data_IF_348010715830
#
_entry.id   IF_348010715830
#
_cell.length_a   1.000
_cell.length_b   1.000
_cell.length_c   1.000
_cell.angle_alpha   90.00
_cell.angle_beta   90.00
_cell.angle_gamma   90.00
#
_symmetry.space_group_name_H-M   'P 1'
#
loop_
_entity.id
_entity.type
_entity.pdbx_description
1 polymer ?
#
# COMPACT_ATOMS: atom_id res chain seq x y z
N UNK A 1 7.36 42.75 -16.68
CA UNK A 1 7.32 41.49 -17.27
C UNK A 1 7.39 40.27 -15.90
N UNK A 2 6.09 40.31 -15.19
CA UNK A 2 6.33 39.13 -14.19
C UNK A 2 6.06 37.67 -15.16
N UNK A 3 7.29 37.03 -14.67
CA UNK A 3 7.34 35.78 -15.14
C UNK A 3 6.90 34.87 -14.03
N UNK A 4 5.09 34.78 -14.72
CA UNK A 4 4.55 33.81 -13.98
C UNK A 4 5.17 31.88 -14.31
N UNK A 5 6.05 31.58 -13.33
CA UNK A 5 6.49 30.39 -13.43
C UNK A 5 5.25 29.22 -12.59
N UNK A 6 4.98 28.97 -13.99
CA UNK A 6 3.98 27.89 -13.83
C UNK A 6 4.74 26.43 -13.13
N UNK A 7 4.48 26.40 -11.48
CA UNK A 7 5.19 25.33 -11.10
C UNK A 7 3.81 24.02 -10.89
N UNK A 8 3.79 23.33 -11.90
CA UNK A 8 3.04 22.38 -12.67
C UNK A 8 3.48 20.63 -12.21
N UNK A 9 4.58 20.83 -11.91
CA UNK A 9 5.73 19.97 -12.00
C UNK A 9 6.76 19.20 -11.07
N UNK A 10 6.01 18.86 -10.11
CA UNK A 10 6.86 17.97 -9.04
C UNK A 10 6.34 17.15 -7.65
N UNK A 11 5.74 16.31 -8.19
CA UNK A 11 5.64 15.19 -6.87
C UNK A 11 5.75 13.75 -7.23
N UNK A 12 6.44 13.47 -6.92
CA UNK A 12 7.38 11.86 -6.60
C UNK A 12 8.95 12.24 -6.92
N UNK A 13 9.88 12.25 -5.66
CA UNK A 13 10.85 12.52 -5.71
C UNK A 13 11.94 12.38 -4.35
N UNK A 14 12.91 12.19 -3.92
CA UNK A 14 13.54 11.14 -3.19
C UNK A 14 15.22 11.94 -2.33
N UNK A 15 15.89 11.84 -1.46
CA UNK A 15 17.44 11.44 -1.22
C UNK A 15 17.60 10.91 0.16
N UNK A 16 18.87 9.66 0.56
CA UNK A 16 18.92 9.28 1.28
C UNK A 16 20.17 10.67 2.07
N UNK A 17 20.13 10.49 3.35
CA UNK A 17 21.53 10.58 3.63
C UNK A 17 21.67 9.54 5.08
N UNK A 18 23.11 9.15 5.45
CA UNK A 18 22.59 8.71 6.54
C UNK A 18 22.84 8.93 7.59
N UNK A 19 22.41 8.49 8.71
CA UNK A 19 22.17 9.03 9.98
C UNK A 19 22.55 7.56 10.50
N UNK A 20 23.72 6.53 11.01
CA UNK A 20 24.09 5.86 11.73
C UNK A 20 23.49 6.32 13.00
N UNK A 21 22.08 5.79 13.77
CA UNK A 21 22.12 6.07 14.92
C UNK A 21 22.85 4.59 15.41
N UNK A 22 23.44 4.85 16.87
CA UNK A 22 24.20 3.41 17.68
C UNK A 22 22.91 3.14 18.40
N UNK A 23 22.40 2.20 17.95
CA UNK A 23 21.14 1.62 18.77
C UNK A 23 21.79 0.17 19.50
N UNK A 24 21.25 -0.09 20.84
CA UNK A 24 21.86 -1.14 21.32
C UNK A 24 21.45 -2.74 20.45
N UNK A 25 22.58 -3.38 21.32
CA UNK A 25 23.01 -4.70 20.71
C UNK A 25 20.99 -5.98 20.69
N UNK A 26 20.61 -5.45 20.99
CA UNK A 26 19.15 -6.56 20.84
C UNK A 26 17.83 -6.23 19.43
N UNK A 27 18.92 -5.62 18.03
CA UNK A 27 18.19 -6.08 17.55
C UNK A 27 16.92 -7.01 17.10
N UNK A 28 15.46 -6.77 16.59
CA UNK A 28 14.86 -7.96 16.48
C UNK A 28 15.24 -8.83 15.28
N UNK A 29 15.19 -9.81 15.16
CA UNK A 29 15.31 -10.92 14.35
C UNK A 29 14.79 -10.15 13.00
N UNK A 30 15.83 -10.00 12.03
CA UNK A 30 15.18 -9.15 10.59
C UNK A 30 14.00 -10.58 10.07
N UNK A 31 13.09 -10.02 9.53
CA UNK A 31 12.07 -10.81 8.90
C UNK A 31 11.99 -10.75 7.63
N UNK A 32 12.50 -11.98 6.83
CA UNK A 32 12.39 -12.05 5.15
C UNK A 32 11.38 -12.59 4.41
N UNK A 33 10.76 -12.46 3.81
CA UNK A 33 9.86 -12.83 2.98
C UNK A 33 10.31 -12.71 1.41
N UNK A 34 9.96 -14.67 0.73
CA UNK A 34 10.37 -14.81 -0.77
C UNK A 34 9.20 -13.85 -1.62
N UNK A 35 9.73 -13.54 -2.53
CA UNK A 35 8.74 -12.59 -3.60
C UNK A 35 9.30 -13.30 -4.83
N UNK A 36 7.89 -13.45 -5.50
CA UNK A 36 8.84 -13.16 -6.95
C UNK A 36 7.92 -12.08 -7.94
N UNK A 37 8.28 -11.57 -9.10
CA UNK A 37 7.95 -10.86 -10.05
C UNK A 37 6.44 -11.28 -10.77
N UNK A 38 5.62 -10.65 -10.91
CA UNK A 38 4.17 -11.08 -11.42
C UNK A 38 4.83 -11.40 -13.06
N UNK A 39 3.93 -12.04 -13.20
CA UNK A 39 4.20 -12.57 -15.00
C UNK A 39 5.72 -13.09 -15.37
N UNK A 40 7.04 -13.05 -14.46
CA UNK A 40 8.40 -13.98 -14.84
C UNK A 40 8.44 -15.33 -14.34
N UNK A 41 8.99 -16.29 -14.79
CA UNK A 41 9.52 -16.94 -13.99
C UNK A 41 10.98 -17.08 -13.89
N UNK A 42 10.99 -16.22 -12.98
CA UNK A 42 12.34 -16.16 -12.32
C UNK A 42 12.05 -16.96 -10.95
N UNK A 43 13.56 -17.61 -10.31
CA UNK A 43 13.33 -17.49 -9.32
C UNK A 43 12.87 -16.49 -7.79
N UNK A 44 12.64 -16.83 -6.59
CA UNK A 44 12.06 -16.23 -6.19
C UNK A 44 13.13 -15.49 -5.39
N UNK A 45 13.30 -13.79 -5.05
CA UNK A 45 13.66 -13.28 -4.21
C UNK A 45 13.38 -13.10 -2.89
N UNK A 46 14.40 -13.06 -2.02
CA UNK A 46 14.08 -12.64 -0.40
C UNK A 46 14.61 -11.21 -0.27
N UNK A 47 13.41 -10.66 0.38
CA UNK A 47 13.08 -9.05 0.80
C UNK A 47 12.98 -8.99 2.22
N UNK A 48 13.51 -7.93 2.92
CA UNK A 48 13.53 -7.90 4.22
C UNK A 48 12.12 -6.87 4.59
N UNK A 49 11.38 -7.27 5.53
CA UNK A 49 10.43 -7.13 5.89
C UNK A 49 10.23 -5.68 6.86
N UNK A 50 9.20 -5.14 6.78
CA UNK A 50 9.76 -3.16 7.85
C UNK A 50 9.33 -4.21 9.28
N UNK A 51 9.70 -3.22 10.50
CA UNK A 51 8.86 -3.63 11.76
C UNK A 51 8.24 -3.16 11.75
N UNK A 52 6.72 -3.96 11.61
CA UNK A 52 5.58 -3.54 11.49
C UNK A 52 4.92 -2.99 12.56
N UNK A 53 5.42 -3.31 13.77
CA UNK A 53 4.66 -2.48 15.13
C UNK A 53 5.53 -1.03 14.98
N UNK A 54 6.79 -0.78 14.74
CA UNK A 54 7.24 0.31 14.59
C UNK A 54 6.75 1.30 13.50
N UNK A 55 6.78 0.67 12.66
CA UNK A 55 5.56 1.09 11.32
C UNK A 55 4.12 2.01 11.51
N UNK A 56 3.51 0.97 12.21
CA UNK A 56 2.23 1.19 12.67
C UNK A 56 2.62 2.43 13.79
N UNK A 57 3.17 2.15 15.07
CA UNK A 57 3.81 3.28 15.73
C UNK A 57 3.38 4.40 14.87
N UNK A 58 4.77 4.46 14.16
CA UNK A 58 4.51 5.78 13.77
C UNK A 58 3.64 6.57 12.85
N UNK A 59 2.85 5.51 12.29
CA UNK A 59 1.19 5.84 11.44
C UNK A 59 0.72 6.63 13.13
N UNK A 60 0.19 5.94 14.12
CA UNK A 60 -0.68 6.13 15.23
C UNK A 60 0.05 7.67 15.90
N UNK A 61 0.92 7.85 15.98
CA UNK A 61 1.85 8.81 16.12
C UNK A 61 1.56 9.78 15.17
N UNK A 62 1.63 9.76 13.80
CA UNK A 62 1.13 11.28 12.89
C UNK A 62 -0.53 11.32 13.28
N UNK A 63 -0.57 10.48 13.02
CA UNK A 63 -2.78 10.31 12.57
C UNK A 63 -3.50 10.02 14.08
N UNK A 64 -4.46 11.08 14.21
CA UNK A 64 -5.46 10.71 15.26
C UNK A 64 -6.69 9.44 14.78
N UNK A 65 -6.57 9.54 13.03
CA UNK A 65 -7.71 8.94 12.93
C UNK A 65 -7.41 7.51 12.90
N UNK A 66 -5.70 7.15 12.64
CA UNK A 66 -5.56 6.09 12.52
C UNK A 66 -5.25 5.36 13.96
N UNK A 67 -5.05 6.08 15.19
CA UNK A 67 -4.78 5.58 16.25
C UNK A 67 -6.34 5.25 16.93
N UNK A 68 -7.33 6.16 16.77
CA UNK A 68 -8.84 5.62 16.73
C UNK A 68 -9.14 4.35 16.55
N UNK A 69 -8.56 4.61 15.09
CA UNK A 69 -9.33 2.85 14.98
C UNK A 69 -8.37 1.98 15.15
N UNK A 70 -6.65 1.73 15.27
CA UNK A 70 -6.15 0.94 16.21
C UNK A 70 -6.62 0.56 17.59
N UNK A 71 -7.25 1.81 18.23
CA UNK A 71 -7.78 1.67 19.35
C UNK A 71 -9.37 0.92 19.72
N UNK A 72 -9.67 0.79 18.70
CA UNK A 72 -11.17 -0.20 18.35
C UNK A 72 -11.95 1.37 18.36
N UNK A 73 -11.77 2.59 18.29
CA UNK A 73 -12.68 3.76 18.61
C UNK A 73 -13.26 4.29 17.59
N UNK A 74 -13.38 3.91 16.53
CA UNK A 74 -13.38 4.86 15.02
C UNK A 74 -14.81 5.03 14.82
N UNK A 75 -15.64 4.46 15.87
CA UNK A 75 -17.30 4.44 15.59
C UNK A 75 -17.77 5.85 16.28
N UNK A 76 -18.28 7.08 15.52
CA UNK A 76 -18.92 8.41 15.88
C UNK A 76 -18.41 9.65 16.26
N UNK A 77 -16.95 9.15 15.88
CA UNK A 77 -16.28 10.90 15.86
C UNK A 77 -15.72 11.20 14.64
N UNK A 78 -16.55 11.96 13.64
CA UNK A 78 -15.65 12.30 12.90
C UNK A 78 -14.68 13.46 12.72
N UNK A 79 -13.81 13.88 12.15
CA UNK A 79 -12.47 14.65 12.23
C UNK A 79 -13.02 15.85 13.16
N UNK A 80 -14.15 16.47 13.17
CA UNK A 80 -14.37 17.71 14.33
C UNK A 80 -14.63 17.03 15.81
N UNK A 81 -14.14 15.71 15.75
CA UNK A 81 -13.82 15.60 17.59
C UNK A 81 -12.54 15.00 17.53
N UNK A 82 -12.04 15.26 16.66
CA UNK A 82 -10.50 15.00 17.16
C UNK A 82 -9.75 15.98 17.31
N UNK A 83 -9.42 16.19 18.61
CA UNK A 83 -8.24 17.18 19.54
C UNK A 83 -7.13 16.75 19.32
N UNK A 84 -6.39 16.94 18.59
CA UNK A 84 -4.37 16.75 17.98
C UNK A 84 -4.04 16.85 19.26
N UNK A 85 -4.15 18.51 20.18
CA UNK A 85 -3.35 18.68 21.30
C UNK A 85 -3.90 17.87 22.67
N UNK A 86 -5.35 16.99 22.49
CA UNK A 86 -4.98 16.28 23.52
C UNK A 86 -4.01 14.77 22.81
N UNK A 87 -4.10 14.07 22.03
CA UNK A 87 -3.70 13.20 21.48
C UNK A 87 -2.10 13.27 21.22
N UNK A 88 -1.66 13.90 20.78
CA UNK A 88 -0.18 14.59 20.05
C UNK A 88 0.49 15.94 20.76
N UNK A 89 0.78 16.02 22.03
CA UNK A 89 0.92 17.47 22.55
C UNK A 89 2.30 17.86 22.36
N UNK A 90 3.15 16.95 21.66
CA UNK A 90 4.34 17.14 21.00
C UNK A 90 4.37 17.19 19.97
N UNK A 91 3.44 16.94 19.14
CA UNK A 91 4.27 17.55 17.27
C UNK A 91 3.26 18.63 17.59
N UNK A 92 3.92 19.80 16.80
CA UNK A 92 3.53 21.06 16.83
C UNK A 92 3.11 20.73 15.13
N UNK A 93 2.15 20.90 14.90
CA UNK A 93 1.44 20.67 13.33
C UNK A 93 1.37 21.99 12.89
N UNK A 94 1.76 22.72 11.88
CA UNK A 94 1.57 23.88 11.26
C UNK A 94 0.15 23.69 10.24
N UNK A 95 -0.86 24.40 10.62
CA UNK A 95 -1.72 24.28 9.77
C UNK A 95 -1.59 25.18 8.15
N UNK A 96 -1.40 24.87 7.44
CA UNK A 96 -1.20 25.33 6.15
C UNK A 96 -2.48 25.47 5.54
N UNK A 97 -3.82 24.63 5.54
CA UNK A 97 -4.84 25.28 4.81
C UNK A 97 -6.27 25.04 5.70
N UNK A 98 -7.03 25.55 5.59
CA UNK A 98 -8.32 25.04 6.44
C UNK A 98 -9.38 25.67 5.07
N UNK A 99 -10.43 24.87 4.96
CA UNK A 99 -11.25 25.55 3.83
C UNK A 99 -12.55 24.07 3.87
N UNK A 100 -13.62 24.23 4.67
CA UNK A 100 -14.60 23.07 4.86
C UNK A 100 -15.12 23.21 3.79
N UNK A 101 -15.77 24.13 2.47
CA UNK A 101 -15.93 23.89 1.42
C UNK A 101 -15.33 23.15 0.23
N UNK A 102 -14.22 23.17 0.24
CA UNK A 102 -13.13 22.01 -0.23
C UNK A 102 -13.22 21.01 -0.20
N UNK A 103 -13.19 19.54 -0.96
CA UNK A 103 -12.85 18.51 -0.37
C UNK A 103 -11.76 17.94 0.12
N UNK A 104 -10.20 18.61 0.31
CA UNK A 104 -9.87 18.42 1.54
C UNK A 104 -9.95 19.78 2.06
N UNK A 105 -10.49 19.38 3.27
CA UNK A 105 -11.08 20.19 4.11
C UNK A 105 -9.92 20.80 5.31
N UNK A 106 -8.59 20.18 5.45
CA UNK A 106 -7.81 20.33 6.11
C UNK A 106 -6.47 19.76 6.24
N UNK A 107 -5.54 21.02 5.45
CA UNK A 107 -3.75 20.09 4.97
C UNK A 107 -3.14 20.82 6.50
N UNK A 108 -2.47 19.53 7.30
CA UNK A 108 -1.33 20.21 8.24
C UNK A 108 0.35 19.93 8.34
N UNK A 109 1.25 20.29 8.26
CA UNK A 109 2.52 20.25 8.10
C UNK A 109 3.15 20.31 9.59
N UNK A 110 4.33 18.95 9.54
CA UNK A 110 5.10 19.10 10.23
C UNK A 110 6.83 18.89 9.69
N UNK A 111 7.44 20.23 10.04
CA UNK A 111 8.96 20.48 9.44
C UNK A 111 9.96 19.43 9.25
N UNK A 112 9.78 18.55 10.47
CA UNK A 112 10.51 17.20 9.98
C UNK A 112 9.32 16.04 11.12
N UNK A 113 9.22 14.80 11.21
CA UNK A 113 9.18 13.80 11.81
C UNK A 113 10.48 12.74 11.80
N UNK A 114 10.21 12.42 13.37
CA UNK A 114 11.47 11.04 13.31
C UNK A 114 12.42 10.92 12.64
N UNK A 115 13.58 12.32 12.90
CA UNK A 115 14.30 12.91 12.91
C UNK A 115 14.74 12.96 10.89
N UNK A 116 13.59 12.32 10.19
CA UNK A 116 13.26 13.22 9.01
C UNK A 116 13.54 14.00 8.91
N UNK A 117 14.48 15.24 8.09
CA UNK A 117 14.40 16.64 7.59
C UNK A 117 13.13 16.70 6.46
N UNK A 118 12.52 15.87 5.96
CA UNK A 118 11.26 15.98 5.06
C UNK A 118 10.27 16.60 5.86
N UNK A 119 9.55 17.36 5.34
CA UNK A 119 8.00 17.85 6.13
C UNK A 119 7.40 16.51 5.92
N UNK A 120 6.53 16.23 7.18
CA UNK A 120 5.23 15.31 6.88
C UNK A 120 4.07 16.14 6.56
N UNK A 121 3.31 15.79 5.82
CA UNK A 121 2.50 16.59 5.53
C UNK A 121 0.73 15.20 5.75
N UNK A 122 0.19 16.15 6.61
CA UNK A 122 -1.30 15.26 6.72
C UNK A 122 -2.60 15.86 5.99
N UNK A 123 -3.27 15.44 5.20
CA UNK A 123 -4.40 16.49 4.62
C UNK A 123 -5.81 15.32 4.96
N UNK A 124 -6.77 15.83 5.63
CA UNK A 124 -8.31 15.28 6.13
C UNK A 124 -9.39 15.72 5.14
N UNK A 125 -10.28 14.79 4.87
CA UNK A 125 -11.49 14.89 4.16
C UNK A 125 -12.22 14.36 4.33
N UNK A 126 -13.48 14.55 4.28
CA UNK A 126 -14.56 13.48 4.10
C UNK A 126 -14.91 13.35 2.77
N UNK A 127 -15.26 11.67 2.52
CA UNK A 127 -15.80 10.88 1.45
C UNK A 127 -16.93 10.84 1.61
N UNK A 128 -18.19 10.95 0.08
CA UNK A 128 -18.87 10.26 0.29
C UNK A 128 -18.75 9.36 -0.66
N UNK A 129 -19.53 7.87 -0.22
CA UNK A 129 -20.06 6.94 -0.52
C UNK A 129 -19.51 5.44 0.08
N UNK A 130 -19.26 4.24 -0.24
CA UNK A 130 -19.48 3.32 0.97
C UNK A 130 -17.41 3.28 0.95
N UNK A 131 -17.37 3.31 2.63
CA UNK A 131 -15.80 2.91 3.05
C UNK A 131 -15.11 1.65 2.48
N UNK A 132 -14.58 1.37 1.50
CA UNK A 132 -14.29 0.51 0.90
C UNK A 132 -12.82 0.33 0.78
N UNK A 133 -11.97 -0.46 1.46
CA UNK A 133 -10.11 0.15 1.41
C UNK A 133 -10.05 -0.45 0.12
N UNK A 134 -10.00 -1.68 -0.23
CA UNK A 134 -9.54 -1.88 -1.60
C UNK A 134 -10.17 -1.74 -2.46
N UNK A 135 -11.32 -0.48 -3.03
CA UNK A 135 -11.79 0.31 -3.54
C UNK A 135 -10.35 1.44 -3.45
N UNK A 136 -10.66 2.02 -2.10
CA UNK A 136 -9.15 3.34 -2.09
C UNK A 136 -7.78 2.68 -2.75
N UNK A 137 -7.75 1.36 -2.55
CA UNK A 137 -6.61 1.17 -2.81
C UNK A 137 -6.23 1.05 -4.18
N UNK A 138 -7.21 0.42 -5.35
CA UNK A 138 -7.60 0.70 -6.53
C UNK A 138 -7.13 1.62 -7.35
N UNK A 139 -8.10 2.67 -6.57
CA UNK A 139 -7.95 4.29 -7.23
C UNK A 139 -6.35 4.63 -7.00
N UNK A 140 -5.66 4.17 -5.93
CA UNK A 140 -3.97 4.66 -5.73
C UNK A 140 -3.32 3.96 -6.36
N UNK A 141 -3.59 2.77 -6.55
CA UNK A 141 -2.84 1.70 -7.22
C UNK A 141 -2.64 1.68 -9.03
N UNK A 142 -4.11 1.75 -9.33
CA UNK A 142 -4.35 1.19 -10.86
C UNK A 142 -3.92 2.61 -11.85
N UNK A 143 -2.74 2.63 -12.52
CA UNK A 143 -2.40 3.34 -13.53
C UNK A 143 -2.91 4.33 -14.18
N UNK A 144 -4.58 3.54 -14.52
CA UNK A 144 -5.59 4.45 -15.44
C UNK A 144 -5.67 5.38 -14.85
N UNK A 145 -6.46 4.93 -13.28
CA UNK A 145 -6.83 5.64 -12.62
C UNK A 145 -6.58 6.88 -11.90
N UNK A 146 -4.74 6.70 -11.68
CA UNK A 146 -3.65 7.74 -11.15
C UNK A 146 -3.22 8.68 -11.96
N UNK A 147 -3.55 8.16 -13.59
CA UNK A 147 -3.34 9.05 -14.68
C UNK A 147 -4.46 10.37 -14.57
N UNK A 148 -5.70 10.08 -14.55
CA UNK A 148 -7.06 10.66 -14.42
C UNK A 148 -6.62 12.23 -13.49
N UNK A 149 -6.13 11.69 -12.37
CA UNK A 149 -5.18 13.24 -11.33
C UNK A 149 -3.90 13.12 -11.14
N UNK A 150 -3.00 12.19 -11.73
CA UNK A 150 -1.80 12.51 -11.80
C UNK A 150 -0.82 12.73 -13.25
N UNK A 151 -0.87 13.63 -13.52
CA UNK A 151 -0.25 14.06 -14.93
C UNK A 151 1.46 13.81 -14.90
N UNK A 152 2.33 13.68 -13.84
CA UNK A 152 3.53 13.26 -13.69
C UNK A 152 3.36 11.77 -13.68
N UNK A 153 2.60 11.08 -13.64
CA UNK A 153 2.54 9.65 -13.01
C UNK A 153 3.54 8.62 -15.24
N UNK A 154 4.31 8.49 -15.12
CA UNK A 154 4.77 8.22 -16.28
C UNK A 154 4.59 6.06 -16.07
N UNK A 155 4.64 4.98 -15.43
CA UNK A 155 4.60 4.53 -15.15
C UNK A 155 4.16 4.31 -13.50
N UNK A 156 3.43 2.90 -13.37
CA UNK A 156 3.36 2.34 -11.93
C UNK A 156 2.58 0.74 -11.77
N UNK A 157 2.96 -0.33 -11.30
CA UNK A 157 2.94 -1.47 -11.25
C UNK A 157 3.23 -1.64 -9.41
N UNK A 158 2.47 -2.66 -9.29
CA UNK A 158 3.01 -3.69 -8.08
C UNK A 158 3.74 -5.05 -8.64
N UNK A 159 5.25 -4.84 -8.72
CA UNK A 159 6.02 -5.60 -8.94
C UNK A 159 6.05 -7.00 -8.74
N UNK A 160 5.86 -7.52 -7.07
CA UNK A 160 6.43 -7.82 -6.25
C UNK A 160 5.07 -8.34 -5.06
N UNK A 161 4.05 -9.24 -5.62
CA UNK A 161 2.96 -9.32 -4.62
C UNK A 161 3.80 -10.48 -3.39
N UNK A 162 3.65 -10.16 -2.18
CA UNK A 162 3.33 -10.93 -1.33
C UNK A 162 2.34 -11.64 -0.81
N UNK A 163 2.48 -13.32 -1.58
CA UNK A 163 1.04 -14.23 -1.64
C UNK A 163 0.64 -14.87 0.12
N UNK A 164 1.91 -14.96 0.53
CA UNK A 164 1.47 -15.32 2.13
C UNK A 164 1.02 -13.99 3.07
N UNK A 165 -0.12 -13.84 2.96
CA UNK A 165 -0.41 -11.98 3.36
C UNK A 165 -0.55 -12.56 4.98
N UNK A 166 -0.92 -13.87 5.21
CA UNK A 166 -1.22 -14.38 6.73
C UNK A 166 0.62 -14.44 7.26
N UNK A 167 1.57 -14.35 6.71
CA UNK A 167 3.08 -14.21 7.26
C UNK A 167 2.80 -12.30 7.85
N UNK A 168 2.37 -11.59 7.22
CA UNK A 168 2.11 -9.92 7.78
C UNK A 168 1.47 -10.26 9.83
N UNK A 169 0.38 -10.92 9.23
CA UNK A 169 -0.53 -11.01 10.26
C UNK A 169 0.43 -11.98 11.58
N UNK A 170 1.05 -12.83 11.51
CA UNK A 170 1.48 -13.85 12.27
C UNK A 170 2.88 -12.76 12.80
N UNK A 171 3.47 -11.69 12.07
CA UNK A 171 4.36 -10.93 12.69
C UNK A 171 4.46 -9.60 13.58
N UNK A 172 3.02 -9.43 12.83
CA UNK A 172 2.00 -8.03 14.17
C UNK A 172 1.77 -8.94 15.36
N UNK A 173 1.32 -9.60 14.78
CA UNK A 173 0.74 -10.81 15.88
C UNK A 173 -0.40 -10.36 17.07
N UNK A 174 -0.61 -9.31 16.79
CA UNK A 174 -2.54 -8.48 17.23
C UNK A 174 -3.12 -7.96 16.40
N UNK A 175 -4.19 -8.86 15.52
CA UNK A 175 -4.88 -8.47 14.45
C UNK A 175 -5.96 -7.71 15.02
N UNK A 176 -6.03 -7.63 16.13
CA UNK A 176 -6.91 -6.74 16.71
C UNK A 176 -6.45 -5.61 16.89
N UNK A 177 -5.69 -5.02 17.38
CA UNK A 177 -4.65 -3.85 17.38
C UNK A 177 -4.35 -3.46 15.51
N UNK A 178 -3.60 -4.71 14.71
CA UNK A 178 -3.29 -4.27 13.83
C UNK A 178 -3.94 -4.07 12.46
N UNK A 179 -5.19 -4.73 12.67
CA UNK A 179 -5.50 -4.94 11.35
C UNK A 179 -5.33 -6.42 10.82
N UNK A 180 -6.25 -7.19 9.97
CA UNK A 180 -6.06 -8.19 9.18
C UNK A 180 -5.14 -7.62 8.05
N UNK A 181 -3.91 -8.13 7.59
CA UNK A 181 -3.50 -8.02 6.19
C UNK A 181 -4.30 -8.25 4.90
N UNK A 182 -4.88 -7.81 4.36
CA UNK A 182 -5.26 -8.09 2.95
C UNK A 182 -4.50 -7.95 1.50
N UNK A 183 -3.44 -7.32 1.56
CA UNK A 183 -2.62 -6.98 0.48
C UNK A 183 -1.28 -6.59 1.25
N UNK A 184 -0.31 -7.24 0.44
CA UNK A 184 1.15 -6.63 0.68
C UNK A 184 2.08 -7.09 -0.07
N UNK A 185 2.71 -5.95 -0.86
CA UNK A 185 3.67 -5.80 -2.07
C UNK A 185 4.62 -5.58 -2.48
N UNK A 186 5.39 -5.37 -3.01
CA UNK A 186 6.75 -3.83 -3.60
C UNK A 186 6.12 -3.80 -4.92
N UNK A 187 5.98 -2.26 -4.78
CA UNK A 187 5.39 -1.72 -6.06
C UNK A 187 6.72 -0.53 -6.20
N UNK A 188 6.56 -0.34 -8.00
CA UNK A 188 7.04 0.85 -8.64
C UNK A 188 6.78 1.51 -9.13
N UNK A 189 7.03 3.12 -9.09
CA UNK A 189 6.71 4.21 -9.76
C UNK A 189 7.84 5.28 -10.25
N UNK A 190 7.33 5.38 -11.30
CA UNK A 190 8.03 6.16 -12.21
C UNK A 190 7.45 7.65 -12.89
N UNK A 191 8.05 8.34 -12.67
CA UNK A 191 7.40 9.73 -13.36
C UNK A 191 8.05 10.11 -14.80
N UNK A 192 7.59 11.31 -15.37
CA UNK A 192 7.55 11.33 -16.81
C UNK A 192 8.67 12.29 -16.41
N UNK A 193 9.53 12.71 -17.92
CA UNK A 193 10.12 13.86 -17.95
C UNK A 193 9.50 14.98 -18.03
N UNK A 194 10.46 16.05 -17.06
CA UNK A 194 9.25 17.36 -16.44
C UNK A 194 10.63 18.66 -16.92
N UNK A 195 10.58 19.03 -16.14
CA UNK A 195 11.29 20.29 -15.61
C UNK A 195 12.35 19.75 -14.83
N UNK A 196 11.96 18.92 -14.28
CA UNK A 196 13.04 17.95 -13.47
C UNK A 196 13.32 16.47 -13.95
N UNK A 197 14.55 15.87 -14.02
CA UNK A 197 14.19 14.34 -14.30
C UNK A 197 13.74 13.50 -13.91
N UNK A 198 13.41 12.52 -14.78
CA UNK A 198 12.33 11.18 -14.34
C UNK A 198 13.03 10.79 -12.89
N UNK A 199 12.28 10.10 -12.30
CA UNK A 199 12.15 10.09 -10.86
C UNK A 199 11.81 8.24 -11.08
N UNK A 200 12.42 7.26 -10.01
CA UNK A 200 11.49 6.06 -9.63
C UNK A 200 11.63 6.02 -7.93
N UNK A 201 10.41 4.88 -7.81
CA UNK A 201 10.33 5.08 -6.21
C UNK A 201 10.25 2.96 -6.05
N UNK A 202 10.67 2.40 -5.23
CA UNK A 202 10.29 1.34 -4.81
C UNK A 202 9.73 1.06 -3.87
N UNK A 203 8.59 0.82 -3.39
CA UNK A 203 7.94 0.90 -2.15
C UNK A 203 7.28 -0.31 -1.71
N UNK A 204 7.52 -0.80 -0.50
CA UNK A 204 6.80 -1.51 0.30
C UNK A 204 5.50 -1.46 0.80
N UNK A 205 4.54 -1.80 0.43
CA UNK A 205 3.11 -1.12 0.46
C UNK A 205 2.24 -2.50 0.95
N UNK A 206 1.20 -2.08 1.87
CA UNK A 206 0.27 -3.21 2.24
C UNK A 206 -1.13 -2.47 2.35
N UNK A 207 -2.26 -3.18 2.88
CA UNK A 207 -3.59 -3.02 2.86
C UNK A 207 -3.76 -3.70 4.36
N UNK A 208 -4.49 -2.88 5.50
CA UNK A 208 -4.76 -3.54 6.25
C UNK A 208 -6.35 -3.42 6.68
N UNK A 209 -7.27 -4.43 7.15
CA UNK A 209 -8.96 -3.89 7.44
C UNK A 209 -9.27 -4.59 8.94
N UNK A 210 -9.68 -3.70 9.51
CA UNK A 210 -10.04 -3.46 10.88
C UNK A 210 -11.72 -4.34 11.09
N UNK A 211 -11.55 -4.71 11.95
CA UNK A 211 -13.35 -5.74 12.19
C UNK A 211 -14.11 -4.29 12.12
N UNK A 212 -14.62 -3.19 12.30
CA UNK A 212 -15.41 -1.66 12.33
C UNK A 212 -15.44 -1.65 10.79
N UNK A 213 -14.77 -2.13 9.82
CA UNK A 213 -14.51 -1.41 7.93
C UNK A 213 -13.52 -0.47 8.23
N UNK A 214 -12.91 -0.08 9.15
CA UNK A 214 -11.51 0.74 8.63
C UNK A 214 -10.78 0.65 7.98
N UNK A 215 -9.83 1.19 7.32
CA UNK A 215 -8.99 0.29 6.35
C UNK A 215 -7.51 1.66 7.20
N UNK A 216 -6.62 0.86 7.08
CA UNK A 216 -5.22 1.37 6.81
C UNK A 216 -4.35 1.09 5.77
N UNK A 217 -4.07 1.83 4.71
CA UNK A 217 -3.07 2.06 3.40
C UNK A 217 -1.72 2.55 4.05
N UNK A 218 -0.95 1.43 3.97
CA UNK A 218 0.56 2.11 4.00
C UNK A 218 1.41 1.75 3.11
N UNK A 219 2.34 2.40 3.01
CA UNK A 219 3.75 2.45 2.71
C UNK A 219 4.76 2.88 3.00
N UNK A 220 6.25 2.32 2.78
CA UNK A 220 7.20 3.13 3.19
C UNK A 220 8.29 2.55 2.15
N UNK A 221 9.57 3.18 1.82
CA UNK A 221 10.43 3.22 1.21
C UNK A 221 10.98 1.52 1.37
N UNK A 222 12.01 1.08 0.29
CA UNK A 222 12.84 -0.02 0.11
C UNK A 222 14.21 0.77 0.07
N UNK A 223 15.22 -0.38 1.00
CA UNK A 223 16.75 0.39 0.96
C UNK A 223 17.61 0.21 -0.45
N UNK A 224 18.72 0.92 -0.54
CA UNK A 224 19.44 0.73 -1.79
C UNK A 224 19.50 -0.66 -2.34
N UNK A 225 19.69 -1.49 -0.77
CA UNK A 225 20.12 -3.07 -1.58
C UNK A 225 19.18 -3.62 -2.18
N UNK A 226 17.71 -3.28 -2.36
CA UNK A 226 16.65 -4.27 -3.02
C UNK A 226 16.64 -3.32 -4.23
N UNK A 227 17.85 -2.35 -4.58
CA UNK A 227 17.72 -1.91 -6.40
C UNK A 227 18.09 -3.05 -7.22
N UNK A 228 18.23 -4.43 -7.09
CA UNK A 228 18.07 -5.46 -7.72
C UNK A 228 16.37 -6.00 -8.43
N UNK A 229 15.56 -5.18 -7.29
CA UNK A 229 14.11 -5.36 -7.75
C UNK A 229 13.76 -4.57 -8.50
N UNK A 230 14.07 -3.69 -8.89
CA UNK A 230 13.99 -2.71 -10.07
C UNK A 230 13.88 -3.34 -11.59
N UNK A 231 12.97 -2.59 -12.23
CA UNK A 231 12.62 -3.20 -13.52
C UNK A 231 13.99 -2.86 -14.07
N UNK A 232 14.34 -3.63 -15.45
CA UNK A 232 16.04 -3.44 -16.34
C UNK A 232 15.38 -2.46 -17.05
N UNK A 233 16.58 -1.12 -17.33
CA UNK A 233 16.33 -0.55 -17.66
C UNK A 233 17.31 1.05 -17.21
N UNK A 234 16.75 2.16 -18.07
CA UNK A 234 17.68 3.06 -17.58
C UNK A 234 17.05 3.24 -16.13
N UNK A 235 18.19 3.82 -14.94
CA UNK A 235 17.99 4.54 -13.90
C UNK A 235 17.93 5.66 -14.17
N UNK A 236 16.80 6.12 -12.91
CA UNK A 236 16.49 7.54 -12.90
C UNK A 236 16.97 7.98 -11.35
N UNK A 237 16.66 9.32 -11.28
CA UNK A 237 16.80 9.60 -9.49
C UNK A 237 15.93 9.00 -8.58
N UNK A 238 16.74 8.48 -7.69
CA UNK A 238 15.60 7.40 -6.82
C UNK A 238 14.99 8.28 -5.81
N UNK A 239 13.83 8.01 -5.68
CA UNK A 239 12.86 8.48 -4.35
C UNK A 239 13.10 7.87 -3.27
N UNK A 240 12.29 8.44 -1.94
CA UNK A 240 12.05 7.92 -0.86
C UNK A 240 10.92 8.19 -0.58
N UNK A 241 9.95 7.66 -0.09
CA UNK A 241 8.76 7.83 0.66
C UNK A 241 8.83 7.07 2.26
N UNK A 242 9.33 7.98 3.05
CA UNK A 242 9.38 7.64 4.30
C UNK A 242 8.46 6.95 5.38
N UNK A 243 7.20 7.61 5.18
CA UNK A 243 6.35 7.25 5.45
C UNK A 243 4.97 7.76 4.58
N UNK A 244 4.33 6.84 4.07
CA UNK A 244 2.87 6.89 3.57
C UNK A 244 1.92 6.15 4.49
N UNK A 245 0.77 6.81 4.64
CA UNK A 245 -0.43 6.40 5.40
C UNK A 245 -1.50 6.59 4.80
N UNK A 246 -2.81 6.07 4.07
CA UNK A 246 -4.02 6.53 4.24
C UNK A 246 -5.47 5.86 5.13
N UNK A 247 -5.48 6.56 5.99
CA UNK A 247 -6.48 5.51 6.94
C UNK A 247 -7.79 6.23 7.01
N UNK A 248 -9.29 4.99 6.27
CA UNK A 248 -10.31 5.48 6.33
C UNK A 248 -11.36 4.74 7.38
N UNK A 249 -11.98 5.77 8.17
CA UNK A 249 -12.47 5.06 9.00
C UNK A 249 -14.18 5.38 8.16
N UNK A 250 -15.21 4.72 8.42
CA UNK A 250 -16.67 4.70 8.27
C UNK A 250 -17.36 6.04 9.42
N UNK A 251 -18.17 7.03 8.82
CA UNK A 251 -18.90 7.96 9.85
C UNK A 251 -20.64 7.25 9.56
N UNK A 252 -20.47 6.40 8.40
CA UNK A 252 -21.83 6.65 7.81
C UNK A 252 -22.47 5.79 6.69
N UNK A 253 -23.12 4.87 6.29
CA UNK A 253 -23.29 4.35 5.45
C UNK A 253 -23.11 4.65 4.06
N UNK A 254 -23.11 5.66 3.75
CA UNK A 254 -22.51 6.45 2.46
C UNK A 254 -21.48 7.10 2.77
N UNK A 255 -20.51 7.43 3.92
CA UNK A 255 -19.26 8.51 4.01
C UNK A 255 -18.34 7.80 4.83
N UNK A 256 -17.30 8.14 4.78
CA UNK A 256 -15.99 7.92 5.58
C UNK A 256 -15.08 9.23 5.40
N UNK A 257 -14.28 9.28 6.52
CA UNK A 257 -13.34 10.25 7.16
C UNK A 257 -12.19 9.85 6.66
N UNK A 258 -11.08 10.31 5.94
CA UNK A 258 -9.60 10.28 5.20
C UNK A 258 -8.41 10.66 5.81
N UNK A 259 -7.92 10.41 6.44
CA UNK A 259 -6.39 10.97 6.59
C UNK A 259 -5.18 10.49 6.52
N UNK A 260 -4.54 10.99 5.61
CA UNK A 260 -3.45 10.77 4.22
C UNK A 260 -2.42 11.28 4.95
N UNK A 261 -1.43 10.52 5.18
CA UNK A 261 0.00 11.25 5.60
C UNK A 261 0.60 10.96 4.38
N UNK A 262 1.36 11.62 4.37
CA UNK A 262 3.37 11.37 3.27
C UNK A 262 4.22 12.73 3.81
N UNK A 263 5.12 11.67 3.97
CA UNK A 263 6.64 12.36 4.07
C UNK A 263 7.63 11.47 3.20
N UNK A 264 7.71 12.41 2.17
CA UNK A 264 8.44 12.49 0.64
C UNK A 264 9.52 12.75 0.73
N UNK A 265 10.58 13.12 0.50
CA UNK A 265 12.02 13.36 -0.09
C UNK A 265 12.14 13.23 -1.43
N UNK A 266 12.09 14.35 -2.42
CA UNK A 266 12.05 14.73 -4.10
C UNK A 266 13.14 14.23 -4.58
N UNK A 267 14.77 14.45 -3.64
CA UNK A 267 15.92 13.86 -4.21
C UNK A 267 16.51 15.02 -5.03
N UNK A 268 17.78 14.74 -5.60
CA UNK A 268 18.26 16.02 -6.24
C UNK A 268 19.16 16.80 -5.53
N UNK A 269 18.52 17.22 -3.94
CA UNK A 269 18.90 18.14 -3.70
C UNK A 269 18.03 19.71 -3.58
N UNK A 270 17.07 18.89 -4.22
CA UNK A 270 15.49 19.97 -4.09
C UNK A 270 14.91 20.36 -3.07
N UNK A 271 15.00 22.04 -2.17
CA UNK A 271 14.53 21.96 -1.36
C UNK A 271 13.07 22.23 -0.64
N UNK A 272 12.77 21.60 -0.07
CA UNK A 272 11.18 21.46 0.44
C UNK A 272 10.66 22.34 0.33
N UNK A 273 11.05 23.76 0.42
CA UNK A 273 9.94 25.17 -0.12
C UNK A 273 9.74 24.66 -1.25
N UNK A 274 10.22 24.32 -2.60
CA UNK A 274 9.77 23.90 -3.53
C UNK A 274 8.90 22.67 -4.06
N UNK A 275 9.28 21.65 -3.10
CA UNK A 275 8.39 20.38 -3.24
C UNK A 275 7.54 20.57 -2.28
N UNK A 276 7.01 20.33 -1.34
CA UNK A 276 5.89 20.77 -0.18
C UNK A 276 4.83 21.76 -1.37
N UNK A 277 4.35 22.47 -2.09
CA UNK A 277 3.73 23.17 -2.78
C UNK A 277 3.33 22.33 -3.77
N UNK A 278 4.07 21.57 -4.53
CA UNK A 278 4.17 20.59 -5.33
C UNK A 278 3.06 19.12 -4.92
N UNK A 279 3.71 19.18 -3.73
CA UNK A 279 3.36 17.98 -3.09
C UNK A 279 1.67 18.04 -2.80
N UNK A 280 1.31 19.27 -1.83
CA UNK A 280 -0.15 19.82 -1.76
C UNK A 280 -0.53 19.91 -3.16
N UNK A 281 -0.16 19.86 -4.33
CA UNK A 281 -1.35 20.55 -5.05
C UNK A 281 -1.59 18.94 -5.97
N UNK A 282 -0.96 17.94 -5.82
CA UNK A 282 -1.12 16.60 -6.14
C UNK A 282 -2.14 15.72 -5.46
N UNK A 283 -1.87 15.74 -4.69
CA UNK A 283 -2.49 15.37 -3.04
C UNK A 283 -4.28 16.11 -3.30
N UNK A 284 -3.92 17.53 -3.06
CA UNK A 284 -5.30 17.73 -3.71
C UNK A 284 -6.09 17.41 -5.35
N UNK A 285 -5.41 17.27 -6.06
CA UNK A 285 -6.28 16.63 -7.44
C UNK A 285 -6.22 15.09 -6.87
N UNK A 286 -5.92 14.39 -6.39
CA UNK A 286 -6.30 13.11 -5.50
C UNK A 286 -7.78 13.15 -4.89
N UNK A 287 -7.71 14.35 -3.99
CA UNK A 287 -8.80 14.31 -3.33
C UNK A 287 -10.27 14.86 -3.83
N UNK A 288 -10.13 15.55 -5.07
CA UNK A 288 -11.05 16.13 -5.84
C UNK A 288 -11.58 15.05 -6.64
N UNK A 289 -10.32 14.31 -7.76
CA UNK A 289 -10.51 13.07 -8.25
C UNK A 289 -11.21 11.96 -7.51
N UNK A 290 -11.03 12.02 -6.06
CA UNK A 290 -11.39 10.81 -5.32
C UNK A 290 -13.02 10.70 -4.95
N UNK A 291 -13.36 12.44 -4.74
CA UNK A 291 -14.45 12.55 -4.58
C UNK A 291 -15.29 12.52 -5.67
N UNK A 292 -14.81 12.22 -7.26
CA UNK A 292 -15.83 12.47 -8.01
C UNK A 292 -16.41 10.85 -8.56
N UNK A 293 -14.98 9.98 -8.17
CA UNK A 293 -14.90 8.57 -8.52
C UNK A 293 -15.65 7.71 -7.05
N UNK A 294 -15.37 8.39 -6.31
CA UNK A 294 -16.63 7.75 -4.84
C UNK A 294 -17.99 8.25 -4.60
N UNK A 295 -18.57 8.86 -5.28
CA UNK A 295 -19.62 9.50 -5.90
C UNK A 295 -20.43 9.55 -7.32
N UNK A 296 -19.96 8.46 -7.34
CA UNK A 296 -19.83 8.63 -9.23
C UNK A 296 -20.19 6.89 -9.64
N UNK A 297 -20.71 6.66 -11.15
CA UNK A 297 -20.96 5.37 -11.19
C UNK A 297 -19.62 4.47 -11.61
N UNK A 298 -18.85 4.59 -11.34
CA UNK A 298 -17.44 3.91 -10.82
C UNK A 298 -17.80 2.97 -9.58
N UNK A 299 -18.51 3.54 -8.49
CA UNK A 299 -18.44 2.56 -7.10
C UNK A 299 -19.61 1.21 -7.38
N UNK A 300 -20.63 1.48 -8.73
CA UNK A 300 -21.85 0.71 -8.96
C UNK A 300 -20.70 -0.59 -9.73
N UNK A 301 -19.68 -0.26 -10.60
CA UNK A 301 -18.89 -0.75 -11.34
C UNK A 301 -18.24 -1.95 -10.71
N UNK A 302 -17.30 -0.98 -9.89
CA UNK A 302 -16.39 -1.56 -8.99
C UNK A 302 -17.46 -3.05 -8.07
N UNK A 303 -18.33 -2.29 -7.29
CA UNK A 303 -19.09 -3.33 -6.52
C UNK A 303 -19.91 -4.56 -7.67
N UNK A 304 -20.28 -4.68 -8.63
CA UNK A 304 -20.82 -5.08 -9.24
C UNK A 304 -19.26 -6.34 -10.10
N UNK A 305 -18.34 -5.45 -10.03
CA UNK A 305 -17.07 -6.86 -10.53
C UNK A 305 -16.73 -7.13 -9.56
N UNK A 306 -16.94 -7.44 -8.36
CA UNK A 306 -16.65 -8.07 -6.92
C UNK A 306 -17.40 -8.94 -6.99
N UNK A 307 -18.83 -8.71 -7.35
CA UNK A 307 -19.70 -9.82 -7.20
C UNK A 307 -19.73 -10.93 -8.08
N UNK A 308 -19.68 -10.55 -9.19
CA UNK A 308 -19.18 -11.52 -10.57
C UNK A 308 -18.20 -12.13 -9.79
N UNK A 309 -16.82 -11.70 -9.53
CA UNK A 309 -15.24 -12.23 -9.14
C UNK A 309 -15.75 -13.73 -7.40
N UNK A 310 -16.59 -13.01 -6.70
CA UNK A 310 -17.21 -13.65 -5.65
C UNK A 310 -18.32 -14.81 -5.87
N UNK A 311 -18.63 -15.12 -6.81
CA UNK A 311 -19.43 -15.90 -7.70
C UNK A 311 -18.52 -16.78 -8.66
N UNK A 312 -18.18 -16.54 -9.44
CA UNK A 312 -16.77 -17.18 -9.63
C UNK A 312 -15.98 -18.03 -8.67
N UNK A 313 -15.52 -17.45 -7.84
CA UNK A 313 -14.99 -18.11 -6.66
C UNK A 313 -15.23 -19.07 -6.12
N UNK A 314 -16.91 -18.73 -5.81
CA UNK A 314 -17.59 -19.91 -5.12
C UNK A 314 -17.87 -21.63 -5.98
N UNK A 315 -18.13 -21.00 -7.27
CA UNK A 315 -18.33 -21.98 -8.08
C UNK A 315 -17.12 -22.51 -8.75
N UNK A 316 -15.95 -22.01 -8.71
CA UNK A 316 -15.04 -22.75 -8.80
C UNK A 316 -14.47 -24.55 -7.46
N UNK A 317 -15.35 -23.44 -6.26
CA UNK A 317 -14.83 -24.10 -4.93
C UNK A 317 -15.47 -25.01 -4.90
N UNK A 318 -16.65 -25.02 -5.65
CA UNK A 318 -17.95 -26.00 -5.71
C UNK A 318 -17.38 -26.99 -6.61
N UNK A 319 -16.42 -26.79 -7.60
CA UNK A 319 -16.52 -27.59 -9.06
C UNK A 319 -15.11 -28.41 -8.00
N UNK A 320 -14.32 -27.89 -7.91
CA UNK A 320 -12.99 -28.69 -6.66
C UNK A 320 -13.44 -29.70 -5.95
N UNK A 321 -14.61 -29.16 -5.19
CA UNK A 321 -15.07 -30.54 -4.01
C UNK A 321 -15.54 -31.36 -4.76
N UNK A 322 -16.44 -31.16 -5.66
CA UNK A 322 -17.45 -31.98 -6.79
C UNK A 322 -15.99 -33.38 -7.22
N UNK A 323 -15.10 -32.63 -7.71
CA UNK A 323 -14.28 -33.53 -8.30
C UNK A 323 -12.84 -34.12 -7.32
N UNK A 324 -12.78 -34.11 -5.97
CA UNK A 324 -12.17 -34.44 -5.00
C UNK A 324 -13.23 -35.39 -4.62
N UNK A 325 -14.59 -35.12 -4.19
CA UNK A 325 -15.77 -36.15 -3.80
C UNK A 325 -15.37 -37.39 -5.32
N UNK A 326 -15.15 -37.37 -6.58
CA UNK A 326 -15.66 -38.20 -7.36
C UNK A 326 -14.20 -38.87 -7.51
N UNK A 327 -12.89 -38.42 -6.68
CA UNK A 327 -11.74 -39.16 -6.83
C UNK A 327 -11.86 -39.78 -5.70
N UNK A 328 -12.51 -39.71 -4.41
CA UNK A 328 -12.38 -40.46 -3.69
C UNK A 328 -13.48 -41.87 -3.66
N UNK A 329 -14.66 -41.99 -4.59
CA UNK A 329 -15.41 -42.59 -4.91
C UNK A 329 -14.85 -43.98 -5.44
N UNK A 330 -14.14 -43.21 -6.57
CA UNK A 330 -12.35 -44.29 -7.54
C UNK A 330 -12.19 -45.17 -6.87
N UNK A 331 -11.40 -44.80 -5.67
CA UNK A 331 -10.53 -45.28 -4.71
C UNK A 331 -10.92 -46.70 -4.52
N UNK A 332 -12.25 -46.25 -3.79
CA UNK A 332 -12.86 -47.72 -3.09
C UNK A 332 -13.65 -48.74 -3.86
N UNK A 333 -13.67 -48.60 -4.52
CA UNK A 333 -14.31 -49.97 -5.52
C UNK A 333 -13.77 -50.55 -6.60
N UNK A 334 -12.21 -49.92 -5.89
CA UNK A 334 -11.26 -51.56 -6.63
C UNK A 334 -10.16 -51.99 -5.81
N UNK A 335 -10.56 -51.90 -4.59
CA UNK A 335 -9.93 -52.95 -3.12
C UNK A 335 -10.98 -54.14 -2.89
N UNK A 336 -11.33 -54.88 -4.20
CA UNK A 336 -12.13 -56.10 -3.86
C UNK A 336 -11.80 -57.05 -4.63
N UNK A 337 -11.13 -57.76 -4.04
CA UNK A 337 -10.64 -59.14 -4.34
C UNK A 337 -9.20 -59.48 -5.27
N UNK A 338 -8.59 -60.24 -4.63
CA UNK A 338 -7.16 -60.91 -5.08
C UNK A 338 -5.94 -60.93 -5.60
N UNK A 339 -5.29 -61.01 -4.49
CA UNK A 339 -3.86 -61.79 -4.79
C UNK A 339 -3.04 -62.23 -5.90
N UNK A 340 -2.59 -61.48 -7.03
CA UNK A 340 -1.70 -62.66 -7.72
C UNK A 340 -0.33 -61.30 -7.85
N UNK A 341 0.60 -62.39 -7.38
CA UNK A 341 1.85 -61.81 -7.46
C UNK A 341 2.09 -62.19 -9.27
N UNK A 342 3.03 -60.75 -9.28
CA UNK A 342 3.74 -60.51 -10.72
C UNK A 342 5.04 -59.95 -10.54
N UNK A 343 5.97 -60.56 -10.56
CA UNK A 343 7.48 -60.42 -10.80
C UNK A 343 7.87 -59.21 -11.71
N UNK A 344 8.46 -58.22 -11.27
CA UNK A 344 8.56 -57.35 -11.99
C UNK A 344 10.28 -57.86 -12.34
N UNK A 345 10.48 -57.49 -13.81
CA UNK A 345 11.34 -57.58 -14.76
C UNK A 345 12.12 -56.68 -15.02
N UNK A 346 13.45 -56.33 -14.42
CA UNK A 346 14.08 -55.09 -15.11
C UNK A 346 14.20 -54.92 -16.53
N UNK A 347 13.98 -53.78 -16.90
CA UNK A 347 14.19 -53.23 -18.07
C UNK A 347 14.76 -51.49 -18.20
N UNK A 348 16.36 -51.55 -18.01
CA UNK A 348 16.79 -50.76 -19.25
C UNK A 348 16.97 -49.49 -19.25
N UNK A 349 17.97 -48.43 -18.85
CA UNK A 349 18.06 -47.28 -19.09
C UNK A 349 18.74 -46.62 -20.46
N UNK A 350 17.63 -45.93 -21.00
CA UNK A 350 18.15 -44.96 -21.92
C UNK A 350 18.57 -43.40 -21.50
N UNK A 351 20.09 -43.35 -22.13
CA UNK A 351 20.97 -42.52 -22.02
C UNK A 351 20.70 -41.81 -23.21
N UNK A 352 20.52 -40.03 -23.02
CA UNK A 352 20.37 -39.18 -24.39
C UNK A 352 21.84 -38.05 -24.06
N UNK A 353 22.44 -38.25 -24.70
CA UNK A 353 23.72 -37.10 -25.05
C UNK A 353 23.65 -36.55 -25.92
N UNK A 354 24.23 -35.69 -26.85
CA UNK A 354 24.36 -34.10 -26.29
C UNK A 354 23.57 -33.40 -26.95
#
# INVERSE_FOLDING_TARGET
MAFKLTIHTLVCVFIAARSASAFSSNAPAVTKAEVRRRHEWQPGVEIELPNFELLFDRIQMASPLAKLVMDGNSRGGGFHSIDDSRHFPQLRWKKIERNEQKTVHRIDKLDSFQNVKTPLLRFRSTLKGPCIGEMFSHFIMDLEERKKWDDQIAYQEELYPIEDVALVDRITGDVDKFGRCVRVGVGYVQTKQGIISPREQLILGGHQEFKDGSTILWGTEMEEYHNHLLPPGQRHTRAKSHLFAATLAPTGPNSFDVEYLLQMDVGGGIPNFMTTPAITDVVKKLFNHAKEYFEGEDVEVFLKTKEEESCLKSDLELMNRAESDFSVSVVDETLGSHPHHIALKDSESILFTP
#
